data_IF_895786901130
#
_entry.id   IF_895786901130
#
_cell.length_a   1.000
_cell.length_b   1.000
_cell.length_c   1.000
_cell.angle_alpha   90.00
_cell.angle_beta   90.00
_cell.angle_gamma   90.00
#
_symmetry.space_group_name_H-M   'P 1'
#
loop_
_entity.id
_entity.type
_entity.pdbx_description
1 polymer ?
#
# COMPACT_ATOMS: atom_id res chain seq x y z
N UNK A 1 -73.91 25.15 36.49
CA UNK A 1 -72.95 24.80 35.73
C UNK A 1 -71.40 25.12 35.76
N UNK A 2 -70.39 24.56 36.17
CA UNK A 2 -69.09 25.41 36.23
C UNK A 2 -68.18 24.08 35.01
N UNK A 3 -67.38 24.96 34.02
CA UNK A 3 -66.85 24.75 33.08
C UNK A 3 -65.34 24.75 33.26
N UNK A 4 -64.88 23.86 33.80
CA UNK A 4 -63.28 23.58 33.82
C UNK A 4 -62.73 23.20 32.92
N UNK A 5 -62.14 23.96 32.70
CA UNK A 5 -60.95 24.80 31.37
C UNK A 5 -59.59 23.73 31.79
N UNK A 6 -59.25 22.83 31.28
CA UNK A 6 -57.86 22.01 30.98
C UNK A 6 -57.08 22.89 30.29
N UNK A 7 -55.76 23.57 30.74
CA UNK A 7 -54.99 23.78 29.99
C UNK A 7 -53.81 22.83 30.16
N UNK A 8 -53.89 22.34 28.78
CA UNK A 8 -52.55 21.29 28.37
C UNK A 8 -51.37 22.31 28.32
N UNK A 9 -50.26 22.13 29.31
CA UNK A 9 -48.71 22.55 29.33
C UNK A 9 -48.06 21.33 28.20
N UNK A 10 -47.79 22.22 27.40
CA UNK A 10 -46.65 21.27 25.93
C UNK A 10 -45.26 21.55 27.19
N UNK A 11 -44.79 20.90 27.15
CA UNK A 11 -43.20 20.23 27.44
C UNK A 11 -42.45 20.38 25.90
N UNK A 12 -42.46 21.64 26.48
CA UNK A 12 -41.05 21.74 25.45
C UNK A 12 -39.65 20.81 25.73
N UNK A 13 -39.42 19.70 25.16
CA UNK A 13 -38.62 19.09 25.18
C UNK A 13 -37.06 20.16 24.78
N UNK A 14 -36.20 20.24 25.84
CA UNK A 14 -34.73 20.85 25.36
C UNK A 14 -34.30 19.74 24.38
N UNK A 15 -34.06 20.62 23.22
CA UNK A 15 -33.21 20.38 21.97
C UNK A 15 -31.87 21.04 22.31
N UNK A 16 -31.28 21.69 22.94
CA UNK A 16 -30.12 22.14 23.28
C UNK A 16 -29.06 21.85 24.29
N UNK A 17 -29.40 20.11 24.49
CA UNK A 17 -27.91 19.74 25.24
C UNK A 17 -26.79 19.95 23.75
N UNK A 18 -25.63 20.88 24.11
CA UNK A 18 -24.49 20.42 23.17
C UNK A 18 -24.02 19.46 23.11
N UNK A 19 -23.94 18.75 22.10
CA UNK A 19 -23.45 17.29 22.23
C UNK A 19 -21.80 16.85 22.72
N UNK A 20 -21.97 16.17 23.95
CA UNK A 20 -20.43 16.39 24.61
C UNK A 20 -19.33 15.71 23.55
N UNK A 21 -18.68 16.65 23.57
CA UNK A 21 -17.38 16.24 23.30
C UNK A 21 -16.53 15.69 22.20
N UNK A 22 -16.79 16.72 20.30
CA UNK A 22 -16.09 16.21 19.88
C UNK A 22 -14.45 15.52 19.85
N UNK A 23 -14.70 14.36 20.21
CA UNK A 23 -13.38 13.41 20.53
C UNK A 23 -12.20 14.03 19.26
N UNK A 24 -11.54 14.76 19.37
CA UNK A 24 -10.76 15.14 18.50
C UNK A 24 -9.85 13.78 17.89
N UNK A 25 -9.90 12.41 18.31
CA UNK A 25 -9.28 11.76 17.57
C UNK A 25 -10.48 10.68 16.64
N UNK A 26 -11.76 11.60 16.96
CA UNK A 26 -13.11 10.91 15.90
C UNK A 26 -13.08 12.26 14.75
N UNK A 27 -11.98 12.58 14.03
CA UNK A 27 -11.67 12.81 13.04
C UNK A 27 -12.40 11.99 12.15
N UNK A 28 -13.25 11.81 11.52
CA UNK A 28 -14.01 10.90 10.06
C UNK A 28 -13.02 11.88 9.04
N UNK A 29 -12.14 11.17 8.68
CA UNK A 29 -11.28 11.96 7.59
C UNK A 29 -11.75 11.70 6.61
N UNK A 30 -12.38 12.96 6.39
CA UNK A 30 -12.97 13.47 5.10
C UNK A 30 -11.55 12.52 3.93
N UNK A 31 -12.35 11.60 3.39
CA UNK A 31 -11.28 11.45 1.90
C UNK A 31 -11.73 12.01 0.81
N UNK A 32 -10.72 13.64 0.86
CA UNK A 32 -10.66 13.96 -0.66
C UNK A 32 -10.57 12.74 -1.62
N UNK A 33 -11.70 13.02 -2.27
CA UNK A 33 -11.22 12.36 -3.18
C UNK A 33 -9.66 12.10 -4.24
N UNK A 34 -9.10 11.39 -4.79
CA UNK A 34 -7.93 11.65 -5.22
C UNK A 34 -8.08 12.12 -6.31
N UNK A 35 -7.25 13.33 -6.92
CA UNK A 35 -7.32 14.08 -8.46
C UNK A 35 -6.80 12.92 -9.46
N UNK A 36 -7.50 13.12 -10.61
CA UNK A 36 -7.38 12.18 -11.25
C UNK A 36 -5.65 12.95 -11.98
N UNK A 37 -4.92 11.98 -12.57
CA UNK A 37 -3.32 12.10 -12.52
C UNK A 37 -2.82 11.30 -13.35
N UNK A 38 -1.95 11.55 -14.42
CA UNK A 38 -1.38 10.41 -15.01
C UNK A 38 -1.78 10.39 -16.85
N UNK A 39 -1.01 9.77 -17.67
CA UNK A 39 -1.45 10.02 -18.80
C UNK A 39 -1.34 8.60 -19.35
N UNK A 40 -0.97 7.46 -18.40
CA UNK A 40 -0.99 5.91 -18.87
C UNK A 40 -0.11 5.61 -19.66
N UNK A 41 0.48 5.69 -19.44
CA UNK A 41 2.19 5.78 -20.20
C UNK A 41 3.20 5.21 -18.91
N UNK A 42 4.37 4.41 -19.33
CA UNK A 42 5.60 3.45 -18.48
C UNK A 42 5.91 4.76 -17.70
N UNK A 43 6.59 6.01 -18.35
CA UNK A 43 6.79 6.61 -17.26
C UNK A 43 5.74 7.90 -16.49
N UNK A 44 4.50 7.79 -16.91
CA UNK A 44 3.54 8.53 -16.05
C UNK A 44 2.59 7.80 -16.26
N UNK A 45 2.11 6.70 -15.44
CA UNK A 45 0.91 5.88 -15.21
C UNK A 45 0.22 6.87 -14.27
N UNK A 46 -0.91 6.47 -15.10
CA UNK A 46 -2.68 6.87 -14.37
C UNK A 46 -2.55 6.68 -12.96
N UNK A 47 -2.82 7.29 -11.88
CA UNK A 47 -3.46 6.80 -10.83
C UNK A 47 -5.11 6.52 -10.90
N UNK A 48 -5.62 5.91 -9.76
CA UNK A 48 -6.61 4.81 -9.98
C UNK A 48 -8.16 5.94 -10.43
N UNK A 49 -7.96 6.81 -9.72
CA UNK A 49 -9.00 8.14 -9.94
C UNK A 49 -9.38 8.35 -11.28
N UNK A 50 -7.88 8.17 -12.27
CA UNK A 50 -7.83 9.35 -13.47
C UNK A 50 -8.19 7.83 -14.56
N UNK A 51 -7.51 6.73 -13.86
CA UNK A 51 -8.42 5.67 -15.03
C UNK A 51 -9.19 5.35 -15.03
N UNK A 52 -10.46 5.27 -13.69
CA UNK A 52 -11.75 5.47 -13.41
C UNK A 52 -12.43 6.07 -14.27
N UNK A 53 -12.19 7.48 -13.86
CA UNK A 53 -12.56 8.13 -15.35
C UNK A 53 -12.26 8.05 -16.72
N UNK A 54 -11.24 7.49 -17.04
CA UNK A 54 -10.90 7.83 -18.63
C UNK A 54 -11.90 6.17 -18.78
N UNK A 55 -12.39 5.00 -17.98
CA UNK A 55 -13.03 4.33 -18.63
C UNK A 55 -14.38 4.30 -18.43
N UNK A 56 -15.06 5.32 -17.31
CA UNK A 56 -16.04 5.49 -17.50
C UNK A 56 -16.74 6.56 -18.52
N UNK A 57 -15.88 6.94 -19.35
CA UNK A 57 -15.94 7.87 -20.73
C UNK A 57 -16.10 6.89 -21.84
N UNK A 58 -15.85 5.88 -22.11
CA UNK A 58 -15.78 4.62 -22.96
C UNK A 58 -16.71 4.55 -23.28
N UNK A 59 -17.22 3.82 -24.06
CA UNK A 59 -18.64 2.89 -24.61
C UNK A 59 -18.10 1.56 -23.59
N UNK A 60 -19.60 0.98 -22.68
CA UNK A 60 -19.30 -0.25 -22.14
C UNK A 60 -19.04 -1.40 -22.70
N UNK A 61 -17.98 -2.10 -22.61
CA UNK A 61 -17.43 -3.46 -22.69
C UNK A 61 -16.11 -3.30 -23.98
N UNK A 62 -15.89 -1.81 -24.35
CA UNK A 62 -14.84 -1.71 -25.33
C UNK A 62 -13.60 -1.44 -24.38
N UNK A 63 -12.83 -2.49 -24.87
CA UNK A 63 -11.17 -2.50 -24.31
C UNK A 63 -9.92 -1.13 -24.52
N UNK A 64 -9.48 -1.00 -23.70
CA UNK A 64 -8.26 -0.27 -23.95
C UNK A 64 -7.16 -0.47 -24.75
N UNK A 65 -6.28 0.33 -25.28
CA UNK A 65 -5.16 -0.02 -25.74
C UNK A 65 -4.47 -0.44 -24.18
N UNK A 66 -2.76 -1.01 -24.59
CA UNK A 66 -1.91 -1.78 -22.98
C UNK A 66 -1.87 -0.30 -22.85
N UNK A 67 -1.99 0.05 -21.43
CA UNK A 67 -1.92 1.18 -20.44
C UNK A 67 -1.05 0.58 -18.91
N UNK A 68 -1.03 1.91 -18.23
CA UNK A 68 -0.21 1.61 -17.24
C UNK A 68 -1.32 2.29 -16.01
N UNK A 69 -1.29 1.83 -14.98
CA UNK A 69 -2.03 2.03 -13.52
C UNK A 69 -1.22 1.83 -12.28
N UNK A 70 -1.33 2.77 -11.49
CA UNK A 70 -0.66 2.74 -10.11
C UNK A 70 -1.13 2.92 -9.32
N UNK A 71 -1.36 2.33 -8.00
CA UNK A 71 -1.93 2.47 -6.73
C UNK A 71 -1.50 1.41 -5.91
N UNK A 72 -2.27 1.14 -4.65
CA UNK A 72 -2.05 0.38 -3.26
C UNK A 72 -2.95 -0.56 -3.52
N UNK A 73 -2.69 -1.86 -2.85
CA UNK A 73 -3.30 -2.75 -2.93
C UNK A 73 -4.41 -2.96 -1.45
N UNK A 74 -5.50 -3.10 -2.18
CA UNK A 74 -6.31 -2.63 -1.08
C UNK A 74 -6.89 -3.99 -0.28
N UNK A 75 -7.34 -4.78 -0.94
CA UNK A 75 -7.50 -6.39 -0.42
C UNK A 75 -7.68 -6.84 -1.86
N UNK A 76 -7.31 -8.34 -1.44
CA UNK A 76 -6.93 -9.44 -2.57
C UNK A 76 -8.20 -11.21 -2.30
N UNK A 77 -9.22 -10.75 -3.72
CA UNK A 77 -10.07 -12.40 -3.69
C UNK A 77 -9.55 -13.20 -3.71
N UNK A 78 -8.36 -13.51 -4.58
CA UNK A 78 -7.85 -14.79 -5.32
C UNK A 78 -6.09 -14.60 -5.33
N UNK A 79 -5.71 -15.65 -5.04
CA UNK A 79 -4.34 -15.65 -5.80
C UNK A 79 -4.15 -17.18 -6.17
N UNK A 80 -3.94 -17.19 -7.18
CA UNK A 80 -3.94 -18.91 -7.71
C UNK A 80 -2.22 -18.89 -8.52
N UNK A 81 -1.21 -19.95 -7.40
CA UNK A 81 -0.24 -20.43 -7.66
C UNK A 81 -0.24 -21.62 -8.44
N UNK A 82 -1.55 -22.35 -8.74
CA UNK A 82 -1.22 -23.18 -9.73
C UNK A 82 -2.25 -22.86 -10.70
N UNK A 83 -2.58 -24.04 -11.90
CA UNK A 83 -3.65 -23.75 -12.66
C UNK A 83 -3.41 -22.17 -13.85
N UNK A 84 -4.13 -21.47 -13.78
CA UNK A 84 -4.28 -20.28 -14.30
C UNK A 84 -3.40 -19.50 -13.96
N UNK A 85 -2.70 -19.57 -12.37
CA UNK A 85 -1.48 -18.62 -11.90
C UNK A 85 -1.89 -17.12 -12.23
N UNK A 86 -2.69 -16.54 -11.81
CA UNK A 86 -3.03 -15.00 -12.03
C UNK A 86 -4.01 -14.86 -10.51
N UNK A 87 -4.14 -13.22 -10.80
CA UNK A 87 -4.75 -12.85 -9.08
C UNK A 87 -6.05 -11.65 -9.31
N UNK A 88 -6.56 -12.37 -8.24
CA UNK A 88 -8.07 -11.16 -8.48
C UNK A 88 -8.05 -10.31 -6.96
N UNK A 89 -7.95 -8.64 -7.41
CA UNK A 89 -7.89 -7.65 -6.17
C UNK A 89 -7.79 -6.29 -6.43
N UNK A 90 -8.16 -5.57 -5.53
CA UNK A 90 -8.23 -3.98 -5.98
C UNK A 90 -7.42 -3.50 -5.36
N UNK A 91 -6.90 -2.29 -6.16
CA UNK A 91 -6.33 -1.06 -5.83
C UNK A 91 -7.08 0.26 -5.57
N UNK A 92 -6.46 0.91 -5.01
CA UNK A 92 -6.83 2.71 -4.85
C UNK A 92 -5.84 3.39 -4.68
N UNK A 93 -5.96 4.60 -4.74
CA UNK A 93 -4.82 5.58 -4.34
C UNK A 93 -4.22 5.86 -2.91
N UNK A 94 -4.94 5.90 -2.35
CA UNK A 94 -4.80 5.61 -0.62
C UNK A 94 -4.57 4.60 0.23
N UNK A 95 -4.89 3.41 -0.80
CA UNK A 95 -4.81 2.46 0.11
C UNK A 95 -6.74 1.76 0.92
N UNK A 96 -7.66 2.54 0.85
CA UNK A 96 -8.67 3.03 1.12
C UNK A 96 -9.98 2.18 0.18
N UNK A 97 -11.21 1.49 0.74
CA UNK A 97 -11.97 0.73 -0.21
C UNK A 97 -12.97 2.07 -0.94
N UNK A 98 -12.34 3.39 -0.80
CA UNK A 98 -13.23 4.67 -1.86
C UNK A 98 -12.83 4.61 -3.07
N UNK A 99 -13.39 4.89 -4.09
CA UNK A 99 -12.49 4.76 -5.52
C UNK A 99 -11.79 3.72 -6.03
N UNK A 100 -12.33 2.40 -5.82
CA UNK A 100 -11.17 1.28 -6.15
C UNK A 100 -11.59 0.85 -7.60
N UNK A 101 -10.08 0.46 -8.25
CA UNK A 101 -9.94 -0.61 -8.92
C UNK A 101 -10.19 -1.75 -9.30
N UNK A 102 -11.05 -2.37 -9.82
CA UNK A 102 -10.66 -4.18 -10.11
C UNK A 102 -9.77 -4.69 -11.22
N UNK A 103 -9.05 -5.45 -9.97
CA UNK A 103 -7.87 -6.20 -10.88
C UNK A 103 -8.49 -7.19 -11.29
N UNK A 104 -9.16 -7.83 -12.08
CA UNK A 104 -9.41 -9.07 -12.39
C UNK A 104 -8.41 -9.76 -13.37
N UNK A 105 -8.14 -10.99 -12.68
CA UNK A 105 -7.13 -12.41 -13.61
C UNK A 105 -6.03 -11.61 -14.02
N UNK A 106 -5.43 -11.01 -13.09
CA UNK A 106 -4.07 -10.34 -13.48
C UNK A 106 -2.93 -11.06 -12.95
N UNK A 107 -1.98 -11.58 -14.29
CA UNK A 107 -0.48 -12.08 -14.05
C UNK A 107 0.11 -11.40 -12.94
N UNK A 108 1.25 -12.23 -13.55
CA UNK A 108 2.70 -11.67 -12.36
C UNK A 108 3.63 -10.76 -13.07
N UNK A 109 4.52 -10.65 -12.30
CA UNK A 109 5.76 -9.57 -12.83
C UNK A 109 6.17 -10.58 -14.26
N UNK A 110 6.96 -9.89 -14.92
CA UNK A 110 7.15 -10.20 -16.68
C UNK A 110 5.77 -11.15 -17.15
N UNK A 111 4.97 -10.22 -16.63
CA UNK A 111 3.55 -11.59 -17.95
C UNK A 111 3.77 -13.01 -17.41
N UNK A 112 4.26 -13.05 -15.72
CA UNK A 112 4.67 -14.82 -15.52
C UNK A 112 3.30 -14.96 -14.71
N UNK A 113 3.02 -16.71 -14.69
CA UNK A 113 1.93 -17.01 -13.30
C UNK A 113 2.31 -16.74 -12.33
N UNK A 114 1.22 -16.36 -11.46
CA UNK A 114 1.76 -16.09 -9.98
C UNK A 114 1.86 -17.95 -9.03
N UNK A 115 3.61 -18.00 -8.69
CA UNK A 115 3.66 -18.67 -8.18
C UNK A 115 4.14 -18.93 -6.57
N UNK A 116 3.84 -17.82 -5.97
CA UNK A 116 4.08 -17.81 -4.51
C UNK A 116 2.87 -17.01 -4.17
N UNK A 117 2.14 -17.90 -2.63
CA UNK A 117 1.09 -16.77 -2.23
C UNK A 117 1.04 -15.71 -1.75
N UNK A 118 2.77 -15.17 -1.11
CA UNK A 118 3.11 -14.14 -0.77
C UNK A 118 3.63 -13.06 -1.50
N UNK A 119 3.43 -13.20 -3.17
CA UNK A 119 3.65 -12.65 -4.39
C UNK A 119 3.44 -11.09 -4.14
N UNK A 120 1.87 -11.06 -3.45
CA UNK A 120 1.57 -9.56 -3.76
C UNK A 120 0.71 -9.80 -2.25
N UNK A 121 0.70 -8.88 -1.19
CA UNK A 121 -0.06 -8.03 0.16
C UNK A 121 -0.77 -6.74 -0.09
N UNK A 122 -1.72 -6.49 0.74
CA UNK A 122 -2.46 -5.69 1.34
C UNK A 122 -1.39 -4.73 1.82
N UNK A 123 -1.26 -3.46 1.22
CA UNK A 123 -0.61 -2.21 1.07
C UNK A 123 0.61 -1.84 0.38
N UNK A 124 0.49 -3.24 -0.42
CA UNK A 124 1.81 -2.81 -1.79
C UNK A 124 1.03 -1.91 -2.56
N UNK A 125 2.49 -1.19 -2.86
CA UNK A 125 2.65 0.08 -4.11
C UNK A 125 2.86 -0.74 -5.44
N UNK A 126 2.10 -0.90 -6.26
CA UNK A 126 1.77 -1.77 -7.28
C UNK A 126 1.57 -1.33 -8.70
N UNK A 127 2.32 -1.31 -9.67
CA UNK A 127 2.05 -0.77 -11.22
C UNK A 127 1.53 -1.54 -12.09
N UNK A 128 0.18 -1.73 -12.76
CA UNK A 128 -0.55 -2.54 -13.65
C UNK A 128 -0.06 -2.52 -14.96
N UNK A 129 0.75 -3.30 -15.44
CA UNK A 129 0.65 -3.14 -17.27
C UNK A 129 -0.82 -3.99 -17.83
N UNK A 130 -1.45 -3.31 -18.62
CA UNK A 130 -2.46 -4.22 -19.76
C UNK A 130 -3.32 -3.66 -20.27
N UNK A 131 -4.70 -4.29 -20.93
CA UNK A 131 -6.24 -3.83 -21.16
C UNK A 131 -6.99 -3.64 -20.26
N UNK A 132 -7.94 -2.64 -20.24
CA UNK A 132 -8.68 -2.37 -19.07
C UNK A 132 -10.27 -2.20 -19.92
N UNK A 133 -11.23 -1.96 -18.86
CA UNK A 133 -12.14 -2.28 -19.44
C UNK A 133 -13.73 -1.75 -18.56
N UNK A 134 -14.63 -0.98 -19.04
CA UNK A 134 -15.67 -0.56 -18.30
C UNK A 134 -16.85 -1.89 -18.42
N UNK A 135 -16.38 -2.75 -17.96
CA UNK A 135 -17.96 -4.13 -18.03
C UNK A 135 -19.03 -3.91 -17.62
N UNK A 136 -20.02 -3.53 -18.63
CA UNK A 136 -21.17 -3.71 -18.95
C UNK A 136 -21.52 -2.50 -18.42
N UNK A 137 -20.62 -1.28 -18.85
CA UNK A 137 -20.88 -0.08 -18.29
C UNK A 137 -20.68 0.55 -17.15
N UNK A 138 -20.40 -0.09 -15.78
CA UNK A 138 -20.59 0.34 -14.39
C UNK A 138 -19.15 -0.40 -13.87
N UNK A 139 -18.88 -1.67 -13.80
CA UNK A 139 -17.72 -1.62 -13.45
C UNK A 139 -16.27 -1.82 -14.47
N UNK A 140 -15.25 -0.64 -13.71
CA UNK A 140 -13.99 -0.57 -14.49
C UNK A 140 -13.00 -1.57 -13.62
N UNK A 141 -12.29 -2.41 -15.12
CA UNK A 141 -11.96 -3.92 -14.52
C UNK A 141 -10.65 -3.93 -15.65
N UNK A 142 -9.89 -4.74 -15.07
CA UNK A 142 -8.91 -5.19 -16.18
C UNK A 142 -9.45 -6.64 -16.96
N UNK A 143 -8.70 -6.53 -18.41
CA UNK A 143 -9.78 -7.27 -19.28
C UNK A 143 -8.98 -8.74 -18.62
N UNK A 144 -9.42 -9.87 -18.80
CA UNK A 144 -9.12 -11.18 -17.90
C UNK A 144 -7.26 -11.58 -18.62
N UNK A 145 -6.78 -12.14 -18.31
CA UNK A 145 -5.66 -12.80 -18.58
C UNK A 145 -4.91 -11.78 -19.63
N UNK A 146 -4.91 -10.05 -19.56
CA UNK A 146 -4.67 -8.95 -20.29
C UNK A 146 -3.87 -8.22 -19.69
N UNK A 147 -3.57 -8.72 -18.32
CA UNK A 147 -2.77 -7.50 -17.75
C UNK A 147 -1.66 -8.70 -16.51
N UNK A 148 -0.78 -7.48 -15.85
CA UNK A 148 0.13 -7.82 -15.23
C UNK A 148 0.67 -7.07 -14.23
N UNK A 149 1.64 -7.16 -13.16
CA UNK A 149 2.40 -6.90 -12.36
C UNK A 149 3.38 -6.29 -13.15
N UNK A 150 3.62 -5.04 -13.56
CA UNK A 150 4.53 -4.29 -13.88
C UNK A 150 5.69 -4.30 -13.27
N UNK A 151 5.59 -3.42 -12.06
CA UNK A 151 6.20 -3.73 -10.60
C UNK A 151 5.33 -3.48 -9.25
N UNK A 152 6.26 -3.97 -8.47
CA UNK A 152 5.52 -3.84 -7.04
C UNK A 152 6.83 -3.72 -6.22
N UNK A 153 6.33 -2.46 -5.11
CA UNK A 153 7.11 -1.29 -4.69
C UNK A 153 8.50 -1.15 -5.63
N UNK A 154 8.47 -0.73 -6.79
CA UNK A 154 9.23 -0.34 -7.15
C UNK A 154 10.11 -1.19 -8.40
N UNK A 155 9.91 -2.44 -7.60
CA UNK A 155 10.94 -3.88 -8.64
C UNK A 155 10.32 -4.28 -9.27
N UNK A 156 10.34 -4.45 -10.35
CA UNK A 156 10.00 -5.70 -12.08
C UNK A 156 10.02 -6.71 -11.81
N UNK A 157 10.88 -8.22 -10.59
CA UNK A 157 10.91 -9.00 -10.31
C UNK A 157 11.18 -9.24 -9.29
N UNK A 158 10.30 -10.42 -8.88
CA UNK A 158 10.14 -11.59 -7.62
C UNK A 158 12.07 -11.40 -7.51
N UNK A 159 12.07 -12.14 -6.30
CA UNK A 159 13.41 -12.44 -5.37
C UNK A 159 14.53 -11.24 -5.63
N UNK A 160 14.19 -10.57 -6.53
CA UNK A 160 15.41 -9.70 -6.72
C UNK A 160 14.57 -8.51 -5.15
N UNK A 161 15.47 -8.88 -3.87
CA UNK A 161 15.43 -7.84 -2.99
C UNK A 161 15.78 -7.01 -3.89
N UNK A 162 15.66 -5.48 -3.21
CA UNK A 162 16.13 -4.38 -4.32
C UNK A 162 17.73 -4.84 -4.57
N UNK A 163 17.83 -4.80 -5.56
CA UNK A 163 19.37 -4.74 -5.70
C UNK A 163 19.70 -2.94 -5.29
N UNK A 164 19.34 -2.83 -4.15
CA UNK A 164 20.29 -1.23 -3.93
C UNK A 164 21.64 -1.66 -4.29
N UNK A 165 21.38 -0.38 -5.15
CA UNK A 165 23.28 -0.76 -6.08
C UNK A 165 24.01 -0.62 -5.34
N UNK A 166 24.92 -1.54 -5.69
CA UNK A 166 26.09 -2.34 -4.93
C UNK A 166 27.08 -1.42 -4.44
N UNK A 167 27.01 -0.35 -4.84
CA UNK A 167 27.86 0.77 -4.29
C UNK A 167 27.38 1.06 -2.97
N UNK A 168 28.58 0.52 -2.09
CA UNK A 168 28.92 0.60 -0.84
C UNK A 168 28.09 1.95 -0.69
N UNK A 169 27.27 2.28 0.40
CA UNK A 169 27.19 3.76 0.79
C UNK A 169 27.13 3.73 2.16
N UNK A 170 27.91 4.53 2.25
CA UNK A 170 28.77 5.59 3.25
C UNK A 170 29.86 5.15 4.19
N UNK A 171 30.31 5.23 5.09
CA UNK A 171 31.84 4.92 5.62
C UNK A 171 31.70 3.98 7.23
N UNK A 172 30.39 4.17 7.81
CA UNK A 172 30.21 3.78 8.93
C UNK A 172 30.73 4.24 9.81
N UNK A 173 30.76 5.83 9.83
CA UNK A 173 31.17 7.05 10.44
C UNK A 173 29.52 7.53 10.62
N UNK A 174 29.80 8.37 11.93
CA UNK A 174 28.67 9.32 12.22
C UNK A 174 28.31 10.31 10.71
N UNK A 175 29.27 10.68 10.42
CA UNK A 175 29.51 12.10 9.15
C UNK A 175 29.01 11.08 7.57
N UNK A 176 29.26 9.91 7.84
CA UNK A 176 28.95 9.05 6.39
C UNK A 176 28.34 7.75 7.12
N UNK A 177 27.15 7.74 7.74
CA UNK A 177 26.73 6.47 8.10
C UNK A 177 26.73 5.09 7.23
N UNK A 178 26.73 4.13 7.12
CA UNK A 178 25.91 2.67 5.99
C UNK A 178 24.80 3.13 5.99
N UNK A 179 23.84 2.39 4.81
CA UNK A 179 22.95 2.24 4.55
C UNK A 179 22.75 0.84 4.81
N UNK A 180 21.67 0.10 5.73
CA UNK A 180 21.30 -0.93 5.86
C UNK A 180 21.91 -2.68 5.00
N UNK A 181 21.52 -1.95 3.59
CA UNK A 181 22.20 -3.02 2.78
C UNK A 181 23.66 -3.22 2.54
N UNK A 182 24.10 -1.92 2.83
CA UNK A 182 25.79 -1.80 3.07
C UNK A 182 26.14 -2.91 4.27
N UNK A 183 25.32 -2.31 5.35
CA UNK A 183 26.08 -3.02 6.71
C UNK A 183 25.70 -4.42 6.98
N UNK A 184 24.37 -4.97 6.46
CA UNK A 184 24.15 -6.27 6.00
C UNK A 184 24.80 -6.91 5.46
N UNK A 185 25.59 -6.71 3.95
CA UNK A 185 26.82 -7.30 3.23
C UNK A 185 28.36 -7.30 3.95
N UNK A 186 28.10 -6.07 4.76
CA UNK A 186 29.33 -6.35 5.43
C UNK A 186 29.50 -7.14 7.17
N UNK A 187 28.67 -6.94 7.73
CA UNK A 187 27.99 -8.63 8.78
C UNK A 187 28.23 -9.87 8.25
N UNK A 188 27.58 -9.94 6.97
CA UNK A 188 27.74 -11.22 5.96
C UNK A 188 29.03 -12.21 5.82
N UNK A 189 29.44 -10.71 5.08
CA UNK A 189 31.14 -11.07 5.08
C UNK A 189 32.24 -11.54 6.37
N UNK A 190 31.56 -11.12 7.69
CA UNK A 190 32.52 -11.79 8.64
C UNK A 190 32.34 -13.03 9.04
N UNK A 191 33.36 -13.62 10.13
CA UNK A 191 33.26 -15.04 10.78
C UNK A 191 31.43 -14.71 11.53
N UNK A 192 31.10 -16.31 11.69
CA UNK A 192 30.54 -16.35 12.52
C UNK A 192 30.64 -15.72 14.05
N UNK A 193 29.87 -15.18 14.81
CA UNK A 193 30.21 -14.84 16.19
C UNK A 193 31.40 -13.98 16.45
N UNK A 194 31.61 -13.03 14.95
CA UNK A 194 32.30 -11.87 15.19
C UNK A 194 31.66 -10.30 15.42
N UNK A 195 32.35 -9.89 16.02
CA UNK A 195 31.53 -8.66 15.99
C UNK A 195 32.84 -7.87 15.22
N UNK A 196 31.96 -6.31 15.42
CA UNK A 196 32.72 -4.94 14.42
C UNK A 196 32.75 -4.40 15.53
N UNK A 197 33.75 -3.22 15.04
CA UNK A 197 33.98 -1.72 16.03
C UNK A 197 32.80 -1.08 16.08
N UNK A 198 32.59 0.01 16.77
CA UNK A 198 31.70 0.64 16.44
C UNK A 198 31.08 1.66 15.30
N UNK A 199 30.00 1.30 14.95
CA UNK A 199 29.53 1.84 13.38
C UNK A 199 28.53 2.52 13.47
N UNK A 200 28.26 3.61 12.67
CA UNK A 200 26.69 4.10 12.64
C UNK A 200 26.24 3.71 11.14
N UNK A 201 24.64 3.19 11.02
CA UNK A 201 23.98 2.83 10.52
C UNK A 201 22.77 3.30 10.08
N UNK A 202 22.04 3.88 9.06
CA UNK A 202 20.74 4.54 8.95
C UNK A 202 19.77 3.94 8.59
N UNK A 203 18.74 3.71 8.94
CA UNK A 203 17.41 2.96 8.50
C UNK A 203 16.22 3.55 8.90
N UNK A 204 15.41 3.27 8.03
CA UNK A 204 13.80 3.52 8.35
C UNK A 204 13.49 2.08 9.39
N UNK A 205 12.88 2.08 10.45
CA UNK A 205 12.28 1.51 11.55
C UNK A 205 10.66 0.80 10.52
N UNK A 206 11.36 -0.45 10.08
CA UNK A 206 9.68 -1.17 9.84
C UNK A 206 9.28 -1.58 11.03
N UNK A 207 9.51 -2.58 11.73
CA UNK A 207 8.63 -3.04 12.77
C UNK A 207 9.75 -3.00 14.62
N UNK A 208 8.66 -2.96 15.61
CA UNK A 208 9.33 -3.15 16.73
C UNK A 208 8.91 -4.59 17.31
N UNK A 209 9.97 -5.32 17.43
CA UNK A 209 9.55 -6.43 18.35
C UNK A 209 9.16 -6.30 19.73
N UNK A 210 10.32 -5.37 20.28
CA UNK A 210 9.95 -4.90 21.87
C UNK A 210 10.28 -4.13 21.94
N UNK A 211 9.84 -3.19 23.19
CA UNK A 211 10.10 -2.21 23.57
C UNK A 211 9.87 -2.15 25.05
N UNK A 212 11.05 -2.12 25.75
CA UNK A 212 10.98 -2.21 27.01
C UNK A 212 11.03 -0.60 27.75
N UNK A 213 10.06 -0.23 28.60
CA UNK A 213 10.31 1.18 29.37
C UNK A 213 10.77 1.21 30.61
N UNK A 214 10.59 -0.02 31.38
CA UNK A 214 11.04 -0.85 33.01
C UNK A 214 12.64 -1.42 32.79
N UNK A 215 13.01 -1.43 33.74
CA UNK A 215 14.18 -2.35 33.40
C UNK A 215 15.72 -1.23 33.03
N UNK A 216 15.78 -2.11 31.70
CA UNK A 216 17.66 -1.69 31.01
C UNK A 216 17.25 -1.48 30.09
N UNK A 217 15.84 -0.18 29.77
CA UNK A 217 14.98 0.55 29.15
C UNK A 217 15.25 0.36 27.13
N UNK A 218 16.04 -0.81 26.64
CA UNK A 218 16.42 -1.31 25.78
C UNK A 218 15.16 -1.66 24.76
N UNK A 219 15.18 -1.78 23.31
CA UNK A 219 14.34 -1.84 22.63
C UNK A 219 15.26 -2.67 21.25
N UNK A 220 14.33 -3.24 20.49
CA UNK A 220 14.35 -4.71 19.69
C UNK A 220 14.03 -4.50 18.54
N UNK A 221 14.10 -3.66 17.39
CA UNK A 221 13.40 -3.61 16.41
C UNK A 221 14.41 -4.15 15.07
N UNK A 222 13.52 -3.66 13.72
CA UNK A 222 13.62 -3.70 12.56
C UNK A 222 14.04 -2.39 11.62
N UNK A 223 15.41 -2.27 11.13
CA UNK A 223 15.19 -1.38 10.05
C UNK A 223 15.56 -1.92 7.99
N UNK A 224 14.86 -1.09 7.53
CA UNK A 224 15.42 -1.09 6.24
C UNK A 224 15.88 0.10 5.40
N UNK A 225 16.57 0.36 4.60
CA UNK A 225 16.97 1.40 3.45
C UNK A 225 15.13 1.88 2.77
N UNK A 226 14.15 1.32 2.83
CA UNK A 226 12.96 1.57 1.45
C UNK A 226 11.82 1.71 3.17
N UNK A 227 11.75 0.90 4.11
CA UNK A 227 10.98 0.87 5.02
C UNK A 227 10.33 -0.52 5.33
N UNK A 228 10.71 -1.13 3.88
CA UNK A 228 9.89 -2.65 3.94
C UNK A 228 10.70 -3.75 4.94
N UNK A 229 9.84 -4.82 4.85
CA UNK A 229 10.61 -5.82 5.54
C UNK A 229 11.79 -6.97 4.75
N UNK A 230 11.57 -6.39 3.57
CA UNK A 230 12.87 -7.07 2.99
C UNK A 230 14.47 -6.51 3.17
N UNK A 231 15.37 -7.22 3.30
CA UNK A 231 16.74 -6.54 3.44
C UNK A 231 16.65 -6.08 4.60
N UNK A 232 15.75 -6.45 6.01
CA UNK A 232 16.26 -5.84 7.44
C UNK A 232 17.23 -5.72 7.67
N UNK A 233 17.97 -5.09 9.06
CA UNK A 233 18.36 -5.34 10.06
C UNK A 233 18.05 -5.42 11.04
N UNK A 234 18.08 -6.10 11.78
CA UNK A 234 18.03 -6.21 13.56
C UNK A 234 18.83 -5.34 14.45
N UNK A 235 17.79 -4.85 15.35
CA UNK A 235 18.61 -3.86 16.50
C UNK A 235 18.33 -4.65 17.71
N UNK A 236 19.29 -4.61 18.74
CA UNK A 236 18.99 -5.21 20.15
C UNK A 236 19.31 -4.26 21.08
#
# INVERSE_FOLDING_TARGET
MMAFAVTASTLTSCEDVPSPYDNPNNKKQEVTPSQANGSGTEADPYNVAALNAHLKSLKADVNTEEIFVKGKVVSIKELQTSGFGNATYFISDDGTTTGQLYIYRSLDLDNKKFTDANAIKVGDEVVIRGQFVNYKGNTPETVPNKSYLYSINGNKQHGTTPTTPTTKVGEGTEASPYNVATMVAHLTSLKADSATAEMFVKGKIVSIKELQTSGFGNATYYISDDGTTTGQLTIF
#
